data_IF_518027165632
#
_entry.id   IF_518027165632
#
_cell.length_a   1.000
_cell.length_b   1.000
_cell.length_c   1.000
_cell.angle_alpha   90.00
_cell.angle_beta   90.00
_cell.angle_gamma   90.00
#
_symmetry.space_group_name_H-M   'P 1'
#
loop_
_entity.id
_entity.type
_entity.pdbx_description
1 polymer ?
#
# COMPACT_ATOMS: atom_id res chain seq x y z
N UNK A 1 -18.13 14.29 -2.43
CA UNK A 1 -18.19 12.61 -2.76
C UNK A 1 -17.26 11.70 -2.71
N UNK A 2 -17.73 11.04 -1.62
CA UNK A 2 -16.56 9.87 -0.72
C UNK A 2 -16.91 8.34 -1.78
N UNK A 3 -15.73 7.45 -2.07
CA UNK A 3 -16.02 6.60 -2.43
C UNK A 3 -15.23 5.46 -1.30
N UNK A 4 -15.43 4.58 -0.50
CA UNK A 4 -15.11 3.55 -0.15
C UNK A 4 -14.29 2.29 -1.24
N UNK A 5 -13.77 2.03 -1.56
CA UNK A 5 -13.59 0.30 -2.06
C UNK A 5 -12.52 -0.43 -1.38
N UNK A 6 -13.81 -1.17 -1.06
CA UNK A 6 -13.00 -2.49 -0.01
C UNK A 6 -13.66 -4.09 -0.60
N UNK A 7 -12.43 -4.74 -0.58
CA UNK A 7 -13.08 -5.89 -1.57
C UNK A 7 -13.52 -6.99 -0.69
N UNK A 8 -13.59 -6.74 0.94
CA UNK A 8 -14.26 -7.99 1.76
C UNK A 8 -15.69 -7.40 2.25
N UNK A 9 -16.46 -8.22 1.63
CA UNK A 9 -17.73 -8.17 1.90
C UNK A 9 -18.29 -7.82 3.38
N UNK A 10 -17.49 -8.67 4.43
CA UNK A 10 -17.26 -8.97 5.54
C UNK A 10 -17.22 -7.15 6.09
N UNK A 11 -16.14 -6.39 6.02
CA UNK A 11 -15.94 -4.99 6.33
C UNK A 11 -16.51 -4.20 5.31
N UNK A 12 -17.20 -4.20 4.63
CA UNK A 12 -18.64 -3.57 4.17
C UNK A 12 -19.48 -3.48 4.18
N UNK A 13 -19.88 -4.96 4.92
CA UNK A 13 -21.15 -4.60 5.92
C UNK A 13 -21.45 -3.91 7.02
N UNK A 14 -19.46 -3.74 7.52
CA UNK A 14 -19.16 -3.46 9.23
C UNK A 14 -19.68 -1.89 9.11
N UNK A 15 -19.05 -1.20 7.84
CA UNK A 15 -18.85 0.59 7.55
C UNK A 15 -19.86 1.55 8.11
N UNK A 16 -21.43 0.79 7.58
CA UNK A 16 -22.25 1.56 8.11
C UNK A 16 -22.91 2.07 9.46
N UNK A 17 -22.02 1.24 10.36
CA UNK A 17 -22.00 1.23 11.91
C UNK A 17 -21.26 2.19 12.19
N UNK A 18 -20.19 3.02 11.50
CA UNK A 18 -18.89 3.82 11.42
C UNK A 18 -19.59 5.21 10.57
N UNK A 19 -20.13 4.88 9.70
CA UNK A 19 -20.15 6.08 8.39
C UNK A 19 -21.44 5.83 7.49
N UNK A 20 -22.27 6.84 7.49
CA UNK A 20 -23.75 7.08 6.78
C UNK A 20 -23.35 6.70 5.56
N UNK A 21 -23.84 5.70 4.34
CA UNK A 21 -23.38 5.40 3.20
C UNK A 21 -24.42 5.41 2.70
N UNK A 22 -24.87 5.95 1.44
CA UNK A 22 -25.68 6.34 0.42
C UNK A 22 -25.62 4.85 -1.13
N UNK A 23 -26.39 4.95 -1.38
CA UNK A 23 -26.83 3.95 -2.51
C UNK A 23 -25.63 4.26 -3.72
N UNK A 24 -24.77 3.91 -4.22
CA UNK A 24 -23.66 3.84 -5.13
C UNK A 24 -24.70 4.92 -6.18
N UNK A 25 -25.60 4.60 -6.67
CA UNK A 25 -25.95 5.00 -7.53
C UNK A 25 -26.65 6.74 -7.13
N UNK A 26 -26.75 7.07 -6.28
CA UNK A 26 -27.08 8.54 -5.38
C UNK A 26 -25.89 9.48 -5.55
N UNK A 27 -24.50 8.61 -5.24
CA UNK A 27 -23.32 9.69 -4.94
C UNK A 27 -22.64 9.27 -6.49
N UNK A 28 -22.22 8.10 -7.47
CA UNK A 28 -21.92 8.39 -9.04
C UNK A 28 -22.95 9.07 -10.00
N UNK A 29 -23.91 9.25 -9.53
CA UNK A 29 -24.86 9.28 -10.94
C UNK A 29 -25.00 8.45 -11.61
N UNK A 30 -26.43 8.88 -12.85
CA UNK A 30 -26.64 7.58 -13.64
C UNK A 30 -25.58 7.64 -14.82
N UNK A 31 -25.04 6.39 -15.25
CA UNK A 31 -24.45 5.71 -16.06
C UNK A 31 -23.93 6.23 -17.45
N UNK A 32 -24.95 7.35 -17.93
CA UNK A 32 -25.42 7.92 -19.05
C UNK A 32 -24.59 9.39 -18.92
N UNK A 33 -24.54 9.87 -17.25
CA UNK A 33 -23.54 11.10 -17.25
C UNK A 33 -24.75 12.01 -17.48
N UNK A 34 -26.33 11.39 -18.08
CA UNK A 34 -27.85 12.85 -17.91
C UNK A 34 -27.81 13.17 -16.29
N UNK A 35 -27.80 14.17 -16.30
CA UNK A 35 -27.78 15.60 -15.16
C UNK A 35 -29.65 15.50 -14.82
N UNK A 36 -30.39 14.08 -15.38
CA UNK A 36 -31.93 13.90 -14.81
C UNK A 36 -31.85 13.87 -13.43
N UNK A 37 -32.81 14.80 -12.63
CA UNK A 37 -33.56 14.52 -11.94
C UNK A 37 -32.94 13.88 -10.39
N UNK A 38 -32.07 14.81 -9.73
CA UNK A 38 -31.42 14.63 -7.94
C UNK A 38 -32.57 14.30 -7.03
N UNK A 39 -33.00 13.37 -6.90
CA UNK A 39 -34.15 13.14 -5.84
C UNK A 39 -33.73 14.45 -4.84
N UNK A 40 -34.36 15.27 -4.34
CA UNK A 40 -34.32 16.59 -3.64
C UNK A 40 -34.30 15.95 -2.14
N UNK A 41 -33.38 15.85 -1.51
CA UNK A 41 -33.36 15.43 -0.04
C UNK A 41 -32.54 14.23 0.67
N UNK A 42 -31.40 14.66 0.82
CA UNK A 42 -30.23 14.28 1.64
C UNK A 42 -29.54 15.10 2.07
N UNK A 43 -29.10 15.08 3.48
CA UNK A 43 -28.63 16.57 3.81
C UNK A 43 -27.16 16.72 3.59
N UNK A 44 -26.93 18.31 4.46
CA UNK A 44 -25.43 18.96 4.43
C UNK A 44 -24.78 17.47 4.88
N UNK A 45 -23.37 17.12 3.59
CA UNK A 45 -22.14 16.35 3.70
C UNK A 45 -21.97 15.88 2.70
N UNK A 46 -20.44 15.30 2.55
CA UNK A 46 -20.23 14.63 1.51
C UNK A 46 -20.82 13.23 1.54
N UNK A 47 -21.69 12.83 0.15
CA UNK A 47 -22.30 12.10 0.27
C UNK A 47 -20.98 10.58 0.20
N UNK A 48 -21.49 9.44 0.60
CA UNK A 48 -20.42 8.10 0.74
C UNK A 48 -20.80 7.16 0.55
N UNK A 49 -20.14 6.13 -0.65
CA UNK A 49 -20.72 5.19 -1.05
C UNK A 49 -19.59 4.09 -0.63
N UNK A 50 -19.62 2.88 -0.98
CA UNK A 50 -18.99 1.66 -0.84
C UNK A 50 -19.13 1.08 -2.32
N UNK A 51 -18.12 0.71 -2.48
CA UNK A 51 -17.92 -0.57 -3.64
C UNK A 51 -16.94 -1.52 -3.69
N UNK A 52 -16.86 -2.93 -4.11
CA UNK A 52 -16.38 -4.15 -3.71
C UNK A 52 -14.64 -3.65 -4.58
N UNK A 53 -15.20 -3.29 -5.88
CA UNK A 53 -14.04 -2.35 -7.01
C UNK A 53 -13.80 -1.31 -7.05
N UNK A 54 -12.83 -0.73 -8.12
CA UNK A 54 -12.40 0.73 -8.29
C UNK A 54 -13.82 0.77 -9.68
N UNK A 55 -13.95 2.12 -9.83
CA UNK A 55 -15.41 2.39 -10.13
C UNK A 55 -14.45 2.21 -12.00
N UNK A 56 -16.01 1.89 -12.61
CA UNK A 56 -15.55 1.60 -13.78
C UNK A 56 -15.72 3.31 -14.95
N UNK A 57 -14.60 3.87 -15.67
CA UNK A 57 -14.76 4.95 -16.37
C UNK A 57 -14.05 6.30 -15.60
N UNK A 58 -13.24 7.00 -16.19
CA UNK A 58 -12.65 7.81 -15.83
C UNK A 58 -13.23 8.91 -15.05
N UNK A 59 -12.74 9.52 -13.90
CA UNK A 59 -13.34 10.70 -12.92
C UNK A 59 -12.27 11.52 -12.79
N UNK A 60 -13.11 12.41 -12.88
CA UNK A 60 -11.93 13.95 -11.88
C UNK A 60 -11.54 13.83 -10.49
N UNK A 61 -10.98 13.74 -10.07
CA UNK A 61 -10.19 13.31 -8.25
C UNK A 61 -9.13 12.86 -8.39
N UNK A 62 -9.08 12.65 -6.79
CA UNK A 62 -7.88 11.90 -6.03
C UNK A 62 -8.45 10.15 -5.31
N UNK A 63 -7.52 9.62 -6.24
CA UNK A 63 -7.67 8.17 -5.24
C UNK A 63 -6.37 8.05 -4.24
N UNK A 64 -7.19 7.67 -2.99
CA UNK A 64 -5.95 7.51 -1.73
C UNK A 64 -6.03 5.58 -1.27
N UNK A 65 -4.62 5.57 -1.03
CA UNK A 65 -4.39 4.28 -0.30
C UNK A 65 -3.75 4.80 0.90
N UNK A 66 -4.25 4.18 1.56
CA UNK A 66 -2.85 4.15 3.26
C UNK A 66 -3.05 2.83 3.23
N UNK A 67 -1.57 2.15 3.83
CA UNK A 67 -1.72 0.91 3.92
C UNK A 67 -2.34 0.11 3.15
N UNK A 68 -2.41 0.28 2.02
CA UNK A 68 -3.20 -0.83 1.11
C UNK A 68 -1.73 -1.95 0.60
N UNK A 69 -1.06 -1.28 0.09
CA UNK A 69 0.03 -2.33 -1.26
C UNK A 69 0.54 -2.77 -0.23
N UNK A 70 1.01 -2.89 0.90
CA UNK A 70 1.83 -4.05 1.68
C UNK A 70 0.91 -5.07 2.16
N UNK A 71 -0.65 -5.21 2.26
CA UNK A 71 -0.83 -6.28 2.53
C UNK A 71 -1.30 -6.69 0.80
N UNK A 72 -1.01 -6.74 -0.62
CA UNK A 72 -1.40 -6.92 -1.45
C UNK A 72 -0.49 -8.22 -1.92
N UNK A 73 -0.84 -8.95 -2.05
CA UNK A 73 0.22 -10.69 -2.36
C UNK A 73 1.19 -10.27 -3.36
N UNK A 74 2.24 -10.88 -2.98
CA UNK A 74 3.48 -10.99 -3.11
C UNK A 74 4.77 -12.12 -4.38
N UNK A 75 5.33 -12.46 -5.02
CA UNK A 75 5.97 -13.43 -4.89
C UNK A 75 7.21 -13.11 -4.37
N UNK A 76 8.21 -14.31 -3.30
CA UNK A 76 9.17 -13.98 -2.59
C UNK A 76 10.16 -14.63 -3.57
N UNK A 77 11.37 -14.06 -4.48
CA UNK A 77 12.86 -14.71 -4.53
C UNK A 77 13.65 -14.41 -4.12
N UNK A 78 14.88 -15.35 -4.18
CA UNK A 78 16.23 -15.95 -3.03
C UNK A 78 17.12 -15.71 -4.25
N UNK A 79 17.99 -14.67 -4.31
CA UNK A 79 19.33 -15.35 -5.23
C UNK A 79 20.02 -16.37 -4.80
N UNK A 80 20.31 -17.12 -5.98
CA UNK A 80 20.77 -18.27 -6.17
C UNK A 80 22.36 -18.30 -5.63
N UNK A 81 22.39 -19.45 -4.93
CA UNK A 81 24.07 -19.40 -4.58
C UNK A 81 24.58 -20.20 -5.90
N UNK A 82 24.28 -21.09 -6.95
CA UNK A 82 24.45 -22.05 -7.45
C UNK A 82 23.78 -21.95 -9.13
N UNK A 83 23.85 -22.66 -10.21
CA UNK A 83 23.68 -22.21 -11.24
C UNK A 83 22.87 -23.68 -11.84
N UNK A 84 21.20 -23.37 -12.07
CA UNK A 84 20.29 -24.70 -12.16
C UNK A 84 20.75 -25.12 -13.12
N UNK A 85 21.46 -26.03 -13.44
CA UNK A 85 21.38 -26.88 -14.80
C UNK A 85 20.15 -27.65 -15.02
N UNK A 86 19.11 -27.06 -15.87
CA UNK A 86 18.22 -27.47 -16.14
C UNK A 86 17.94 -29.41 -16.88
N UNK A 87 16.89 -29.84 -16.00
CA UNK A 87 16.35 -31.17 -16.65
C UNK A 87 15.96 -30.82 -17.91
N UNK A 88 16.22 -30.56 -19.08
CA UNK A 88 15.39 -30.16 -20.55
C UNK A 88 16.31 -29.99 -21.50
N UNK A 89 15.98 -30.46 -22.83
CA UNK A 89 16.89 -30.49 -23.85
C UNK A 89 17.94 -29.27 -24.10
N UNK A 90 18.82 -29.05 -24.07
CA UNK A 90 19.49 -27.81 -24.10
C UNK A 90 19.66 -27.30 -25.26
N UNK A 91 18.78 -26.09 -24.98
CA UNK A 91 19.13 -25.11 -25.98
C UNK A 91 20.36 -23.71 -25.56
N UNK A 92 21.16 -23.95 -26.39
CA UNK A 92 23.11 -23.55 -26.25
C UNK A 92 22.24 -22.25 -26.56
N UNK A 93 20.84 -20.83 -26.13
CA UNK A 93 21.27 -20.00 -26.02
C UNK A 93 21.35 -19.40 -24.08
N UNK A 94 22.76 -18.83 -23.98
CA UNK A 94 23.36 -18.60 -22.64
C UNK A 94 22.79 -17.03 -22.86
N UNK A 95 21.10 -17.22 -22.36
CA UNK A 95 20.47 -15.94 -22.49
C UNK A 95 21.03 -15.31 -20.56
N UNK A 96 20.83 -14.05 -20.62
CA UNK A 96 21.42 -13.47 -19.06
C UNK A 96 19.77 -14.04 -18.36
N UNK A 97 20.17 -14.33 -17.01
CA UNK A 97 18.91 -14.88 -16.40
C UNK A 97 18.70 -16.58 -15.50
N UNK A 98 18.95 -17.08 -16.75
CA UNK A 98 18.50 -18.34 -16.19
C UNK A 98 19.14 -19.11 -14.92
N UNK A 99 18.93 -19.89 -13.84
CA UNK A 99 19.39 -19.76 -13.05
C UNK A 99 19.97 -18.98 -11.76
N UNK A 100 19.89 -17.84 -11.82
CA UNK A 100 20.42 -17.23 -10.94
C UNK A 100 19.30 -16.64 -9.63
N UNK A 101 17.95 -17.16 -10.09
CA UNK A 101 17.10 -16.92 -9.14
C UNK A 101 16.86 -17.76 -8.61
N UNK A 102 15.68 -18.85 -7.06
CA UNK A 102 14.98 -19.13 -7.12
C UNK A 102 13.70 -18.45 -6.43
N UNK A 103 12.65 -19.13 -6.37
CA UNK A 103 11.15 -18.72 -6.00
C UNK A 103 11.30 -19.55 -4.71
N UNK A 104 10.84 -18.82 -3.43
CA UNK A 104 10.54 -19.50 -2.19
C UNK A 104 8.62 -19.60 -2.36
N UNK A 105 8.77 -21.27 -2.33
CA UNK A 105 7.13 -22.05 -2.26
C UNK A 105 7.21 -22.49 -1.10
N UNK A 106 6.17 -23.05 -0.59
CA UNK A 106 5.84 -23.33 0.34
C UNK A 106 5.15 -24.69 0.06
N UNK A 107 5.79 -25.97 1.00
CA UNK A 107 5.17 -27.32 0.58
C UNK A 107 3.77 -27.71 1.73
N UNK A 108 3.66 -28.95 0.93
CA UNK A 108 2.13 -29.36 1.76
C UNK A 108 2.39 -29.83 3.37
N UNK A 109 3.58 -29.54 3.76
CA UNK A 109 4.31 -29.69 5.11
C UNK A 109 4.39 -28.02 6.28
N UNK A 110 4.16 -26.85 5.23
CA UNK A 110 4.58 -25.75 5.68
C UNK A 110 5.69 -25.50 5.50
N UNK A 111 6.54 -26.21 4.77
CA UNK A 111 8.40 -25.93 4.73
C UNK A 111 8.59 -24.75 3.72
N UNK A 112 9.41 -23.56 4.04
CA UNK A 112 9.75 -23.53 2.43
C UNK A 112 10.85 -24.07 1.55
N UNK A 113 10.46 -23.97 0.50
CA UNK A 113 11.22 -24.80 -0.19
C UNK A 113 11.82 -23.96 -1.76
N UNK A 114 13.21 -23.94 -1.89
CA UNK A 114 13.48 -23.16 -3.14
C UNK A 114 13.15 -23.97 -4.40
N UNK A 115 12.75 -23.51 -5.24
CA UNK A 115 12.56 -23.62 -6.58
C UNK A 115 13.22 -23.08 -7.72
N UNK A 116 13.79 -23.10 -9.24
CA UNK A 116 14.25 -22.82 -10.64
C UNK A 116 13.03 -21.80 -10.52
N UNK A 117 13.66 -19.85 -10.18
CA UNK A 117 12.60 -19.28 -10.81
C UNK A 117 12.29 -19.60 -12.22
N UNK A 118 10.64 -19.15 -13.13
CA UNK A 118 10.16 -19.25 -14.20
C UNK A 118 11.05 -18.24 -14.43
N UNK A 119 11.53 -18.29 -16.11
CA UNK A 119 12.05 -17.05 -17.05
C UNK A 119 11.75 -15.88 -16.99
N UNK A 120 10.25 -15.18 -16.56
CA UNK A 120 9.98 -14.12 -16.42
C UNK A 120 9.93 -13.75 -15.43
N UNK A 121 9.77 -14.52 -14.20
CA UNK A 121 10.38 -13.71 -12.98
C UNK A 121 11.93 -13.74 -12.40
N UNK A 122 12.68 -14.44 -12.94
CA UNK A 122 13.79 -14.54 -13.11
C UNK A 122 14.85 -13.20 -13.98
N UNK A 123 13.57 -12.74 -14.97
CA UNK A 123 14.37 -11.40 -15.53
C UNK A 123 13.53 -10.16 -15.10
N UNK A 124 12.32 -10.25 -14.44
CA UNK A 124 11.86 -8.85 -13.60
C UNK A 124 12.61 -9.04 -12.15
N UNK A 125 12.94 -10.48 -11.29
CA UNK A 125 13.91 -10.49 -10.48
C UNK A 125 15.52 -9.78 -10.89
N UNK A 126 16.45 -9.73 -11.74
CA UNK A 126 17.39 -9.53 -12.30
C UNK A 126 17.35 -7.75 -13.02
N UNK A 127 16.40 -7.32 -13.04
CA UNK A 127 15.62 -5.56 -13.88
C UNK A 127 15.88 -5.09 -12.70
N UNK A 128 15.25 -5.88 -11.24
CA UNK A 128 14.75 -4.68 -10.13
C UNK A 128 16.09 -4.93 -8.82
N UNK A 129 16.61 -5.91 -8.46
CA UNK A 129 17.75 -6.57 -8.08
C UNK A 129 18.99 -7.01 -8.56
N UNK A 130 19.78 -6.33 -9.91
CA UNK A 130 21.04 -7.30 -10.75
C UNK A 130 22.16 -7.91 -9.77
N UNK A 131 22.21 -6.37 -8.39
CA UNK A 131 23.33 -6.65 -7.87
C UNK A 131 22.82 -7.43 -6.71
N UNK A 132 21.92 -8.03 -6.13
CA UNK A 132 21.65 -8.72 -4.71
C UNK A 132 22.54 -9.68 -4.73
N UNK A 133 22.66 -9.76 -3.50
CA UNK A 133 24.15 -10.53 -2.85
C UNK A 133 23.27 -12.46 -2.87
N UNK A 134 24.51 -13.00 -3.23
CA UNK A 134 23.61 -14.37 -2.95
C UNK A 134 23.05 -14.62 -1.66
N UNK A 135 21.80 -15.51 -1.43
CA UNK A 135 20.73 -15.63 -0.59
C UNK A 135 20.10 -14.60 -0.29
N UNK A 136 20.49 -13.22 -0.83
CA UNK A 136 19.39 -12.19 -0.35
C UNK A 136 18.06 -12.74 -0.65
N UNK A 137 17.09 -12.14 -0.36
CA UNK A 137 15.61 -12.39 -0.92
C UNK A 137 14.78 -10.97 -1.39
N UNK A 138 14.40 -11.13 -1.94
CA UNK A 138 13.70 -9.96 -2.56
C UNK A 138 11.88 -10.01 -2.99
N UNK A 139 11.14 -9.14 -2.81
CA UNK A 139 9.57 -9.21 -3.25
C UNK A 139 9.20 -9.40 -4.52
N UNK A 140 8.48 -9.77 -5.07
CA UNK A 140 7.99 -9.25 -6.76
C UNK A 140 6.90 -8.54 -6.50
N UNK A 141 6.22 -7.48 -7.08
CA UNK A 141 4.99 -7.04 -6.11
C UNK A 141 3.68 -7.11 -7.36
N UNK A 142 3.10 -7.51 -7.97
CA UNK A 142 2.54 -7.32 -9.31
C UNK A 142 1.27 -7.05 -8.95
N UNK A 143 0.98 -7.27 -8.43
CA UNK A 143 -0.37 -7.46 -7.51
C UNK A 143 -0.81 -5.25 -7.42
N UNK A 144 0.26 -4.93 -6.29
CA UNK A 144 0.65 -3.55 -5.62
C UNK A 144 0.73 -2.81 -7.07
N UNK A 145 1.66 -3.31 -8.77
CA UNK A 145 1.76 -2.54 -9.70
C UNK A 145 0.30 -3.11 -10.70
N UNK A 146 -0.30 -3.56 -10.52
CA UNK A 146 -1.91 -3.42 -11.26
C UNK A 146 -2.50 -2.72 -10.47
N UNK A 147 -2.91 -2.97 -9.35
CA UNK A 147 -3.37 -1.81 -8.63
C UNK A 147 -3.16 -0.48 -8.72
N UNK A 148 -1.86 -0.22 -9.26
CA UNK A 148 -1.51 1.28 -9.02
C UNK A 148 -1.93 1.97 -10.72
N UNK A 149 -1.60 0.99 -11.88
CA UNK A 149 -1.94 0.71 -13.28
C UNK A 149 -3.57 0.77 -13.01
N UNK A 150 -4.42 0.30 -12.27
CA UNK A 150 -6.09 0.40 -12.06
C UNK A 150 -6.28 1.63 -11.76
N UNK A 151 -5.56 1.88 -10.61
CA UNK A 151 -6.21 3.52 -9.95
C UNK A 151 -5.77 4.56 -10.96
N UNK A 152 -4.38 4.60 -11.67
CA UNK A 152 -4.36 5.74 -12.70
C UNK A 152 -5.47 5.70 -14.07
N UNK A 153 -5.69 4.15 -14.44
CA UNK A 153 -6.77 4.03 -15.33
C UNK A 153 -8.18 4.44 -15.15
N UNK A 154 -8.49 4.91 -13.82
CA UNK A 154 -10.00 5.20 -13.04
C UNK A 154 -9.98 6.80 -12.85
N UNK A 155 -8.76 7.15 -13.76
CA UNK A 155 -9.04 8.93 -13.79
C UNK A 155 -8.43 9.37 -15.12
N UNK A 156 -9.20 10.73 -15.37
CA UNK A 156 -9.52 11.81 -16.49
C UNK A 156 -8.27 12.75 -16.10
N UNK A 157 -8.45 12.93 -15.04
CA UNK A 157 -7.62 14.49 -14.13
C UNK A 157 -7.83 14.35 -12.35
N UNK A 158 -6.31 14.44 -11.36
CA UNK A 158 -6.15 14.06 -10.60
C UNK A 158 -5.19 13.53 -10.08
N UNK A 159 -5.31 12.76 -9.15
CA UNK A 159 -4.08 12.43 -8.40
C UNK A 159 -4.11 10.93 -7.64
N UNK A 160 -3.43 10.34 -8.09
CA UNK A 160 -3.16 9.01 -7.05
C UNK A 160 -2.26 9.18 -6.10
N UNK A 161 -2.66 8.91 -4.54
CA UNK A 161 -2.02 8.56 -3.77
C UNK A 161 -1.67 7.90 -2.68
N UNK A 162 -0.11 7.39 -2.29
CA UNK A 162 0.08 5.71 -2.12
C UNK A 162 0.36 6.11 -0.65
N UNK A 163 0.28 5.54 0.95
CA UNK A 163 0.62 6.17 1.57
C UNK A 163 0.91 4.75 2.32
N UNK A 164 2.58 4.22 2.26
CA UNK A 164 3.00 3.08 2.57
C UNK A 164 4.51 2.69 3.14
N UNK A 165 5.17 2.01 4.05
CA UNK A 165 5.98 1.91 4.64
C UNK A 165 7.41 1.10 2.98
N UNK A 166 7.70 1.39 2.71
CA UNK A 166 8.13 1.33 1.34
C UNK A 166 9.84 1.69 1.61
N UNK A 167 10.58 0.97 0.57
CA UNK A 167 12.24 1.15 -0.15
C UNK A 167 12.28 0.01 -1.37
N UNK A 168 13.20 0.52 -1.83
CA UNK A 168 13.74 -0.29 -3.26
C UNK A 168 14.06 -1.57 -3.05
N UNK A 169 13.74 -2.51 -4.10
CA UNK A 169 14.37 -3.46 -4.45
C UNK A 169 15.18 -4.03 -3.82
N UNK A 170 16.53 -3.17 -4.48
CA UNK A 170 17.82 -3.51 -4.32
C UNK A 170 18.20 -3.35 -2.34
N UNK A 171 17.82 -2.67 -1.99
CA UNK A 171 17.76 -1.99 -0.59
C UNK A 171 17.36 -3.25 0.39
N UNK A 172 16.49 -3.54 0.02
CA UNK A 172 15.41 -4.78 0.57
C UNK A 172 16.21 -6.14 0.27
N UNK A 173 16.79 -6.60 -0.92
CA UNK A 173 17.75 -7.28 -1.07
C UNK A 173 18.95 -7.63 0.27
N UNK A 174 19.16 -6.58 0.43
CA UNK A 174 20.19 -6.38 1.25
C UNK A 174 19.79 -6.52 2.98
N UNK A 175 18.79 -6.15 3.13
CA UNK A 175 18.34 -6.96 4.45
C UNK A 175 17.56 -7.86 4.91
N UNK A 176 17.66 -8.54 5.90
CA UNK A 176 17.05 -9.52 6.83
C UNK A 176 15.36 -9.65 6.06
N UNK A 177 14.71 -10.69 5.68
CA UNK A 177 13.82 -10.86 4.99
C UNK A 177 12.39 -10.62 5.86
N UNK A 178 12.88 -10.88 6.75
CA UNK A 178 12.20 -10.97 8.65
C UNK A 178 11.82 -9.85 8.74
N UNK A 179 12.44 -8.20 8.34
CA UNK A 179 12.20 -7.05 8.95
C UNK A 179 11.79 -6.54 7.56
N UNK A 180 11.33 -7.29 6.26
CA UNK A 180 10.38 -6.43 5.36
C UNK A 180 9.20 -7.36 4.84
N UNK A 181 9.31 -8.48 5.43
CA UNK A 181 7.94 -9.45 5.75
C UNK A 181 7.62 -9.41 7.30
N UNK A 182 6.25 -8.91 7.73
CA UNK A 182 6.17 -8.60 8.82
C UNK A 182 5.01 -9.22 9.18
N UNK A 183 4.64 -10.10 10.62
CA UNK A 183 3.34 -9.96 10.88
C UNK A 183 2.71 -9.50 12.12
N UNK A 184 1.32 -9.76 12.30
CA UNK A 184 0.97 -9.13 13.30
C UNK A 184 -0.12 -9.83 13.91
N UNK A 185 -0.08 -10.25 15.71
CA UNK A 185 -0.96 -11.34 16.13
C UNK A 185 -1.24 -9.95 17.33
N UNK A 186 -2.35 -10.33 17.59
CA UNK A 186 -2.95 -9.67 19.01
C UNK A 186 -2.57 -8.66 19.37
N UNK A 187 -2.74 -7.40 18.57
CA UNK A 187 -1.93 -6.20 18.54
C UNK A 187 -0.59 -6.02 18.53
N UNK A 188 0.50 -7.11 18.43
CA UNK A 188 1.82 -7.06 18.47
C UNK A 188 2.40 -7.89 17.44
N UNK A 189 3.89 -7.91 17.17
CA UNK A 189 4.81 -8.42 16.69
C UNK A 189 4.34 -10.04 16.29
N UNK A 190 4.05 -10.63 15.43
CA UNK A 190 3.80 -11.98 15.11
C UNK A 190 4.90 -13.14 15.03
N UNK A 191 4.89 -14.27 14.69
CA UNK A 191 5.74 -15.02 14.60
C UNK A 191 5.92 -15.26 13.23
N UNK A 192 6.62 -16.62 12.67
CA UNK A 192 7.12 -16.75 11.17
C UNK A 192 5.71 -16.89 10.79
N UNK A 193 5.79 -16.48 9.47
CA UNK A 193 4.91 -16.27 8.51
C UNK A 193 3.21 -17.58 8.31
N UNK A 194 4.37 -18.27 8.16
CA UNK A 194 3.72 -20.03 8.47
C UNK A 194 3.26 -20.65 9.65
N UNK A 195 3.31 -19.89 10.71
CA UNK A 195 3.47 -20.67 12.46
C UNK A 195 1.59 -20.50 12.43
N UNK A 196 1.02 -19.03 12.49
CA UNK A 196 -0.15 -19.39 12.68
C UNK A 196 -1.60 -18.78 12.02
N UNK A 197 -1.28 -19.61 10.77
CA UNK A 197 -2.35 -19.12 9.09
C UNK A 197 -3.41 -18.65 9.64
N UNK A 198 -4.06 -17.66 8.98
CA UNK A 198 -5.14 -17.23 9.53
C UNK A 198 -5.97 -16.59 10.70
N UNK A 199 -4.87 -16.46 11.32
CA UNK A 199 -4.57 -16.15 12.78
C UNK A 199 -3.78 -15.18 12.78
N UNK A 200 -2.72 -14.40 12.41
CA UNK A 200 -1.97 -13.22 11.90
C UNK A 200 -1.88 -12.82 10.54
N UNK A 201 -1.94 -11.40 10.66
CA UNK A 201 -1.62 -10.30 9.60
C UNK A 201 -0.21 -11.14 9.06
N UNK A 202 0.11 -10.53 7.90
CA UNK A 202 1.48 -10.90 6.94
C UNK A 202 1.51 -9.51 5.98
N UNK A 203 1.91 -8.93 6.25
CA UNK A 203 2.29 -7.66 5.13
C UNK A 203 4.17 -8.03 4.47
N UNK A 204 4.59 -7.04 3.81
CA UNK A 204 5.32 -6.76 3.00
C UNK A 204 5.49 -5.30 2.83
N UNK A 205 7.00 -4.70 2.86
CA UNK A 205 7.09 -3.16 2.57
C UNK A 205 7.32 -3.43 0.90
N UNK A 206 6.02 -1.95 0.88
CA UNK A 206 6.00 -1.76 -0.88
C UNK A 206 7.44 -1.68 -1.35
N UNK A 207 7.82 -2.02 -2.46
CA UNK A 207 9.22 -2.23 -3.17
C UNK A 207 8.78 -1.02 -4.57
N UNK A 208 9.00 0.39 -3.66
CA UNK A 208 8.66 1.76 -4.46
C UNK A 208 9.38 1.86 -5.86
N UNK A 209 9.80 1.21 -6.50
CA UNK A 209 10.96 1.08 -7.78
C UNK A 209 10.26 0.59 -8.71
N UNK A 210 9.72 -0.71 -8.12
CA UNK A 210 8.33 -1.45 -8.94
C UNK A 210 7.25 -0.57 -9.24
N UNK A 211 6.43 -0.11 -8.64
CA UNK A 211 5.29 0.56 -8.83
C UNK A 211 5.88 2.00 -9.58
N UNK A 212 6.98 2.32 -9.59
CA UNK A 212 7.55 3.20 -11.00
C UNK A 212 8.17 2.62 -11.87
N UNK A 213 7.65 1.24 -12.68
CA UNK A 213 7.96 0.41 -13.28
C UNK A 213 6.41 0.61 -14.07
N UNK A 214 5.55 0.68 -13.33
CA UNK A 214 3.95 0.96 -14.25
C UNK A 214 4.13 2.37 -14.63
N UNK A 215 4.46 3.39 -13.62
CA UNK A 215 4.75 4.98 -14.26
C UNK A 215 5.56 5.93 -13.19
N UNK A 216 6.21 6.37 -13.48
CA UNK A 216 7.31 7.38 -12.71
C UNK A 216 6.72 8.39 -11.77
N UNK A 217 6.31 8.18 -10.66
CA UNK A 217 5.99 8.51 -9.46
C UNK A 217 6.30 10.33 -10.06
N UNK A 218 5.23 10.94 -9.57
CA UNK A 218 5.69 12.69 -9.65
C UNK A 218 6.29 13.36 -8.72
N UNK A 219 5.36 12.54 -7.42
CA UNK A 219 6.96 12.98 -6.07
C UNK A 219 6.61 11.43 -5.60
N UNK A 220 7.87 11.81 -4.74
CA UNK A 220 8.30 10.59 -3.40
C UNK A 220 8.54 11.11 -2.39
N UNK A 221 8.09 10.78 -1.41
CA UNK A 221 8.24 11.68 -0.23
C UNK A 221 8.56 11.11 1.19
N UNK A 222 9.36 11.78 2.10
CA UNK A 222 8.61 11.10 3.46
C UNK A 222 7.46 11.43 3.75
N UNK A 223 6.23 10.61 4.73
CA UNK A 223 5.32 11.08 5.13
C UNK A 223 5.46 12.22 6.26
N UNK A 224 6.84 12.05 7.11
CA UNK A 224 6.86 13.58 7.85
C UNK A 224 7.24 14.90 7.16
N UNK A 225 7.77 14.28 5.85
CA UNK A 225 7.86 15.78 4.35
C UNK A 225 6.34 16.02 4.16
N UNK A 226 5.36 15.12 3.98
CA UNK A 226 4.54 15.23 3.25
C UNK A 226 3.22 16.08 4.25
N UNK A 227 3.31 15.49 5.43
CA UNK A 227 2.44 16.35 6.26
C UNK A 227 2.79 17.74 6.46
N UNK A 228 4.12 17.99 7.10
CA UNK A 228 4.76 19.32 7.24
C UNK A 228 4.10 20.16 5.83
N UNK A 229 4.54 19.60 4.64
CA UNK A 229 4.25 20.20 3.58
C UNK A 229 2.75 20.53 2.92
N UNK A 230 1.90 19.72 4.11
CA UNK A 230 0.17 20.15 3.85
C UNK A 230 -0.15 20.43 5.92
N UNK A 231 0.50 21.28 6.59
CA UNK A 231 0.19 21.95 7.50
C UNK A 231 0.02 21.12 8.58
N UNK A 232 0.59 20.69 8.93
CA UNK A 232 0.85 19.36 10.08
C UNK A 232 1.07 20.44 11.11
N UNK A 233 2.32 21.54 11.31
CA UNK A 233 2.91 22.32 12.05
C UNK A 233 1.65 23.59 12.60
N UNK A 234 0.80 23.89 11.26
CA UNK A 234 0.00 24.91 12.09
C UNK A 234 -1.65 23.91 12.79
N UNK A 235 -1.82 23.33 12.61
CA UNK A 235 -2.79 21.90 13.54
C UNK A 235 -2.14 22.13 14.98
N UNK A 236 -0.56 21.49 15.08
CA UNK A 236 0.21 21.46 16.12
C UNK A 236 0.36 22.55 16.78
N UNK A 237 0.26 24.07 15.99
CA UNK A 237 0.36 24.94 17.04
C UNK A 237 -1.05 25.84 17.67
N UNK A 238 -2.28 25.24 16.48
CA UNK A 238 -3.83 25.44 16.82
C UNK A 238 -3.95 24.92 18.60
N UNK A 239 -3.72 23.65 18.10
CA UNK A 239 -4.01 22.29 19.23
C UNK A 239 -3.43 23.36 20.82
N UNK A 240 -1.85 23.73 20.48
CA UNK A 240 -1.22 23.81 22.03
C UNK A 240 -2.46 25.18 22.40
N UNK A 241 -2.56 26.09 21.64
CA UNK A 241 -3.59 27.27 21.96
C UNK A 241 -4.57 26.83 22.63
N UNK A 242 -5.00 26.25 21.87
CA UNK A 242 -7.13 25.33 22.33
C UNK A 242 -6.58 24.86 23.89
N UNK A 243 -5.20 23.79 24.06
CA UNK A 243 -4.85 23.31 25.38
C UNK A 243 -4.52 24.30 26.02
N UNK A 244 -3.43 25.45 25.65
CA UNK A 244 -3.75 26.27 26.82
C UNK A 244 -5.14 27.53 27.43
N UNK A 245 -5.71 27.79 26.36
CA UNK A 245 -6.73 28.06 26.84
C UNK A 245 -8.04 26.96 27.35
N UNK A 246 -7.85 26.04 27.22
CA UNK A 246 -9.37 24.92 27.78
C UNK A 246 -8.64 24.11 28.81
N UNK A 247 -7.14 24.18 29.37
CA UNK A 247 -6.73 22.82 29.86
C UNK A 247 -6.99 22.69 31.30
N UNK A 248 -7.89 24.06 32.25
CA UNK A 248 -8.10 24.39 33.75
C UNK A 248 -9.81 23.41 33.11
N UNK A 249 -10.65 23.88 32.14
CA UNK A 249 -11.95 23.28 31.84
C UNK A 249 -11.81 21.60 31.65
N UNK A 250 -10.69 20.98 30.80
CA UNK A 250 -10.43 19.92 31.04
C UNK A 250 -11.01 18.98 30.00
N UNK A 251 -11.81 19.67 29.13
CA UNK A 251 -13.24 19.23 28.25
C UNK A 251 -12.52 18.57 26.96
N UNK A 252 -13.78 17.59 26.47
CA UNK A 252 -13.02 17.07 25.14
C UNK A 252 -12.39 18.06 23.85
N UNK A 253 -12.96 18.97 23.52
CA UNK A 253 -11.94 19.85 23.17
C UNK A 253 -10.28 19.95 23.37
N UNK A 254 -10.38 20.06 24.73
CA UNK A 254 -8.74 20.10 25.19
C UNK A 254 -8.25 19.31 24.92
N UNK A 255 -8.78 17.67 25.79
CA UNK A 255 -7.99 16.75 25.30
C UNK A 255 -7.48 16.48 23.30
N UNK A 256 -8.39 16.65 22.88
CA UNK A 256 -8.20 16.71 21.56
C UNK A 256 -7.15 17.50 21.24
N UNK A 257 -7.21 18.70 21.44
CA UNK A 257 -6.34 19.36 21.21
C UNK A 257 -4.53 18.89 22.02
N UNK A 258 -4.80 18.39 22.74
CA UNK A 258 -3.75 17.86 23.51
C UNK A 258 -2.99 16.56 22.60
N UNK A 259 -4.00 15.61 21.90
CA UNK A 259 -3.97 14.58 21.52
C UNK A 259 -3.16 15.06 19.93
N UNK A 260 -3.13 16.48 19.71
CA UNK A 260 -2.60 16.69 17.83
C UNK A 260 -1.03 16.67 18.04
N UNK A 261 -0.93 17.37 19.67
CA UNK A 261 1.06 16.85 19.51
C UNK A 261 1.40 15.79 19.77
N UNK A 262 1.07 15.18 20.55
CA UNK A 262 1.78 13.58 20.46
C UNK A 262 1.55 13.03 19.32
N UNK A 263 -0.12 13.15 18.85
CA UNK A 263 -0.17 12.38 17.73
C UNK A 263 0.99 12.66 16.36
N UNK A 264 0.78 14.01 16.51
CA UNK A 264 1.79 14.37 15.36
C UNK A 264 3.19 14.01 15.72
N UNK A 265 3.97 14.30 16.82
CA UNK A 265 5.06 13.73 16.85
C UNK A 265 5.23 12.25 16.79
N UNK A 266 4.20 11.45 16.72
CA UNK A 266 4.46 9.80 16.27
C UNK A 266 4.09 10.14 14.50
N UNK A 267 3.55 10.36 14.64
CA UNK A 267 3.05 10.54 12.98
C UNK A 267 4.25 11.06 11.80
N UNK A 268 5.36 11.80 12.69
CA UNK A 268 6.53 11.97 11.93
C UNK A 268 7.88 11.56 12.53
N UNK A 269 7.95 10.71 13.14
CA UNK A 269 8.64 10.65 13.76
C UNK A 269 9.72 9.68 12.70
N UNK A 270 10.96 10.33 12.21
CA UNK A 270 12.00 9.64 11.08
C UNK A 270 12.51 7.72 11.67
N UNK A 271 12.31 7.11 13.30
CA UNK A 271 12.45 6.14 13.18
C UNK A 271 11.09 5.36 13.43
N UNK A 272 10.03 5.46 13.03
CA UNK A 272 8.28 5.25 13.15
C UNK A 272 7.63 5.61 11.63
N UNK A 273 6.31 6.03 11.76
CA UNK A 273 5.50 6.18 10.92
C UNK A 273 6.05 7.22 9.86
N UNK A 274 6.76 8.60 10.41
CA UNK A 274 7.32 9.49 9.79
C UNK A 274 8.41 8.99 8.69
N UNK A 275 8.67 7.89 8.74
CA UNK A 275 9.77 7.45 7.81
C UNK A 275 8.70 6.51 6.28
N UNK A 276 7.54 6.35 6.79
CA UNK A 276 6.36 6.06 5.54
C UNK A 276 7.02 6.62 4.24
N UNK A 277 6.67 6.26 2.87
CA UNK A 277 6.86 6.49 1.65
C UNK A 277 5.57 7.48 1.65
N UNK A 278 4.89 8.53 1.07
CA UNK A 278 4.25 9.47 0.46
C UNK A 278 4.53 8.93 -1.02
N UNK A 279 3.93 8.34 -1.87
CA UNK A 279 4.13 8.41 -3.26
C UNK A 279 2.86 8.82 -4.63
N UNK A 280 3.12 9.85 -5.14
CA UNK A 280 2.45 10.96 -5.82
C UNK A 280 2.48 10.19 -7.95
N UNK A 281 1.29 10.30 -8.13
CA UNK A 281 0.99 10.46 -9.57
C UNK A 281 0.18 11.68 -9.98
N UNK A 282 0.59 12.30 -10.46
CA UNK A 282 -0.51 13.85 -11.47
C UNK A 282 -0.84 12.93 -12.27
N UNK A 283 -1.93 13.22 -13.01
CA UNK A 283 -2.68 13.02 -14.51
C UNK A 283 -3.74 14.22 -14.88
N UNK A 284 -3.41 15.27 -16.17
CA UNK A 284 -3.85 16.19 -16.55
C UNK A 284 -3.18 17.25 -16.01
#
# INVERSE_FOLDING_TARGET
RYLLVERSEQLRRRTPARLRLEPPANVLGPPDGSEGDRPAGSGEGPLVASLAELPVGPFDGVVLANELLDNLPFRLLQRSGHVWVGFGPQKRDQNVGEGRWDEVRVGEDLTEVLVPAGPDLAVDADRWAPDAPVGGRIPLQPEAAAWVRAALGCLRRGRVVVIDYADTTPNLARRPWSEWVRTYRAHGRGGPPLADLGDQDVTCEVAVDQLGGVRRPDRDRSQAQFLSAHGLDTLVEEGRRIWQERAAIGDLAAVAARSRVTEAAALTDPAGLGAFRVVEWELG
#
